data_IF_946719298816
#
_entry.id   IF_946719298816
#
_cell.length_a   1.000
_cell.length_b   1.000
_cell.length_c   1.000
_cell.angle_alpha   90.00
_cell.angle_beta   90.00
_cell.angle_gamma   90.00
#
_symmetry.space_group_name_H-M   'P 1'
#
loop_
_entity.id
_entity.type
_entity.pdbx_description
1 polymer ?
#
# COMPACT_ATOMS: atom_id res chain seq x y z
N UNK A 1 20.07 -18.24 0.20
CA UNK A 1 18.77 -17.48 -0.78
C UNK A 1 18.18 -18.51 -1.27
N UNK A 2 16.70 -17.38 -1.50
CA UNK A 2 15.57 -18.80 -1.95
C UNK A 2 15.51 -19.31 -2.93
N UNK A 3 15.46 -20.39 -2.93
CA UNK A 3 14.78 -21.35 -4.11
C UNK A 3 14.65 -20.69 -4.98
N UNK A 4 15.03 -20.63 -6.56
CA UNK A 4 14.26 -19.79 -7.80
C UNK A 4 13.68 -20.50 -8.26
N UNK A 5 12.99 -22.19 -8.21
CA UNK A 5 12.36 -22.84 -8.74
C UNK A 5 11.05 -22.21 -7.93
N UNK A 6 11.15 -21.73 -6.73
CA UNK A 6 10.16 -21.54 -5.68
C UNK A 6 8.72 -20.08 -6.12
N UNK A 7 9.58 -19.40 -7.30
CA UNK A 7 8.56 -18.38 -7.87
C UNK A 7 8.63 -18.89 -9.31
N UNK A 8 8.62 -20.06 -9.56
CA UNK A 8 8.64 -20.09 -11.26
C UNK A 8 6.87 -21.26 -11.08
N UNK A 9 6.24 -20.65 -11.98
CA UNK A 9 4.88 -21.56 -12.50
C UNK A 9 5.40 -22.31 -14.18
N UNK A 10 5.92 -23.26 -14.51
CA UNK A 10 6.09 -23.94 -15.59
C UNK A 10 7.48 -22.53 -15.99
N UNK A 11 7.32 -22.76 -17.42
CA UNK A 11 7.99 -21.22 -18.13
C UNK A 11 7.29 -19.73 -17.70
N UNK A 12 6.69 -19.57 -17.01
CA UNK A 12 6.21 -18.10 -16.19
C UNK A 12 6.89 -18.04 -14.48
N UNK A 13 6.81 -16.84 -14.40
CA UNK A 13 6.92 -16.61 -12.93
C UNK A 13 5.55 -16.14 -12.13
N UNK A 14 5.86 -17.00 -10.64
CA UNK A 14 4.46 -16.44 -10.06
C UNK A 14 4.48 -15.38 -9.27
N UNK A 15 3.68 -14.92 -9.87
CA UNK A 15 3.53 -13.54 -9.42
C UNK A 15 3.81 -13.28 -7.50
N UNK A 16 2.53 -14.53 -6.90
CA UNK A 16 2.09 -14.25 -5.82
C UNK A 16 3.59 -14.95 -4.88
N UNK A 17 4.06 -15.62 -5.70
CA UNK A 17 5.47 -15.92 -4.84
C UNK A 17 6.25 -15.20 -4.42
N UNK A 18 6.81 -14.34 -5.63
CA UNK A 18 7.22 -12.94 -5.83
C UNK A 18 6.75 -12.26 -4.86
N UNK A 19 5.92 -11.38 -4.82
CA UNK A 19 5.19 -10.50 -3.58
C UNK A 19 5.48 -10.91 -2.26
N UNK A 20 5.03 -12.50 -1.99
CA UNK A 20 6.08 -12.69 -0.81
C UNK A 20 7.52 -12.82 -0.41
N UNK A 21 7.94 -13.40 -1.00
CA UNK A 21 9.59 -13.48 -0.73
C UNK A 21 9.83 -11.78 -0.42
N UNK A 22 8.99 -10.93 -1.21
CA UNK A 22 9.46 -10.08 -1.17
C UNK A 22 9.04 -8.59 0.03
N UNK A 23 8.18 -9.81 0.56
CA UNK A 23 7.51 -9.40 1.79
C UNK A 23 6.38 -8.00 1.47
N UNK A 24 5.97 -8.32 0.43
CA UNK A 24 4.57 -7.31 -0.28
C UNK A 24 3.23 -7.94 0.14
N UNK A 25 2.32 -7.42 0.56
CA UNK A 25 1.27 -7.98 0.69
C UNK A 25 0.71 -8.29 -1.20
N UNK A 26 -0.18 -9.06 -1.35
CA UNK A 26 -0.40 -9.28 -2.69
C UNK A 26 -2.17 -9.73 -2.99
N UNK A 27 -2.91 -9.88 -3.95
CA UNK A 27 -4.18 -10.31 -3.75
C UNK A 27 -4.20 -10.44 -5.11
N UNK A 28 -4.61 -11.59 -5.84
CA UNK A 28 -5.04 -12.07 -7.38
C UNK A 28 -6.61 -12.02 -7.47
N UNK A 29 -6.91 -11.67 -8.70
CA UNK A 29 -8.25 -11.97 -9.30
C UNK A 29 -8.27 -12.62 -10.35
N UNK A 30 -8.21 -14.27 -9.99
CA UNK A 30 -8.05 -15.01 -11.73
C UNK A 30 -9.14 -14.80 -12.79
N UNK A 31 -10.38 -14.47 -12.22
CA UNK A 31 -11.45 -14.38 -13.64
C UNK A 31 -11.32 -12.97 -13.85
N UNK A 32 -10.54 -11.65 -13.23
CA UNK A 32 -10.38 -10.49 -14.09
C UNK A 32 -8.67 -10.55 -14.85
N UNK A 33 -8.06 -11.72 -14.68
CA UNK A 33 -6.55 -11.87 -14.48
C UNK A 33 -6.27 -10.90 -14.08
N UNK A 34 -6.25 -10.36 -12.74
CA UNK A 34 -5.62 -8.98 -12.02
C UNK A 34 -5.06 -9.36 -10.78
N UNK A 35 -3.74 -9.01 -10.85
CA UNK A 35 -3.21 -9.08 -9.85
C UNK A 35 -2.51 -7.42 -9.05
N UNK A 36 -3.04 -7.13 -7.53
CA UNK A 36 -2.75 -5.91 -7.06
C UNK A 36 -1.42 -6.55 -6.04
N UNK A 37 -0.53 -5.15 -6.14
CA UNK A 37 0.79 -5.54 -5.30
C UNK A 37 0.51 -4.38 -4.38
N UNK A 38 0.50 -5.08 -3.15
CA UNK A 38 0.76 -3.58 -1.75
C UNK A 38 1.86 -3.09 -1.87
N UNK A 39 2.14 -1.81 -0.64
CA UNK A 39 3.61 -1.43 -0.65
C UNK A 39 4.14 -2.44 0.48
N UNK A 40 5.40 -2.49 0.54
CA UNK A 40 6.30 -3.54 1.48
C UNK A 40 5.59 -3.63 3.34
N UNK A 41 5.48 -4.23 3.55
CA UNK A 41 4.67 -4.73 5.15
C UNK A 41 5.69 -4.14 5.91
N UNK A 42 7.01 -4.15 5.95
CA UNK A 42 7.90 -3.16 6.69
C UNK A 42 7.68 -1.44 6.84
N UNK A 43 7.30 -1.02 5.43
CA UNK A 43 6.60 0.63 5.67
C UNK A 43 5.49 0.51 6.48
N UNK A 44 4.74 -0.43 6.11
CA UNK A 44 3.15 -0.17 6.76
C UNK A 44 3.64 -0.86 8.25
N UNK A 45 4.44 -1.27 8.72
CA UNK A 45 4.31 -1.77 10.32
C UNK A 45 5.73 -0.64 11.03
N UNK A 46 6.53 0.01 10.29
CA UNK A 46 7.22 1.36 10.62
C UNK A 46 6.22 2.21 10.61
N UNK A 47 4.76 3.20 10.05
CA UNK A 47 3.92 3.87 9.96
C UNK A 47 3.64 3.98 11.29
N UNK A 48 3.25 2.19 11.60
CA UNK A 48 2.22 2.38 12.92
C UNK A 48 3.13 2.17 14.26
N UNK A 49 4.49 1.84 14.23
CA UNK A 49 5.34 2.11 15.28
C UNK A 49 5.97 3.50 15.23
N UNK A 50 5.97 3.93 14.93
CA UNK A 50 6.85 5.28 14.59
C UNK A 50 5.49 6.46 14.74
N UNK A 51 4.12 5.98 14.47
CA UNK A 51 3.07 7.35 14.73
C UNK A 51 3.18 8.34 14.21
N UNK A 52 3.57 8.51 12.83
CA UNK A 52 4.12 9.67 12.30
C UNK A 52 3.26 9.53 11.09
N UNK A 53 2.04 10.14 10.84
CA UNK A 53 1.46 10.18 9.73
C UNK A 53 2.14 10.75 8.33
N UNK A 54 2.34 10.04 7.26
CA UNK A 54 3.24 10.59 6.01
C UNK A 54 2.54 11.85 5.32
N UNK A 55 3.48 12.65 4.63
CA UNK A 55 2.87 13.96 3.92
C UNK A 55 1.67 13.55 3.09
N UNK A 56 0.63 13.25 3.00
CA UNK A 56 -0.42 13.14 1.92
C UNK A 56 -0.76 13.89 1.40
N UNK A 57 -1.17 14.27 0.38
CA UNK A 57 -1.85 15.16 -0.71
C UNK A 57 -3.34 14.43 -0.91
N UNK A 58 -4.30 15.43 -0.38
CA UNK A 58 -5.97 15.06 -0.50
C UNK A 58 -6.83 16.08 -1.32
N UNK A 59 -7.46 16.13 -2.40
CA UNK A 59 -8.70 17.11 -2.63
C UNK A 59 -8.85 17.51 -1.60
N UNK A 60 -9.14 19.10 -1.15
CA UNK A 60 -10.02 19.41 -0.47
C UNK A 60 -11.64 19.44 -0.94
N UNK A 61 -12.54 20.55 -0.41
CA UNK A 61 -14.32 19.95 -0.86
C UNK A 61 -14.07 20.99 -2.55
N UNK A 62 -13.24 21.49 -2.84
CA UNK A 62 -13.45 22.45 -3.82
C UNK A 62 -12.39 21.90 -5.16
N UNK A 63 -12.04 20.28 -4.76
CA UNK A 63 -10.97 19.55 -5.55
C UNK A 63 -9.63 19.93 -5.73
N UNK A 64 -9.03 21.00 -4.96
CA UNK A 64 -7.59 21.58 -5.03
C UNK A 64 -6.70 20.73 -4.36
N UNK A 65 -5.77 20.23 -4.56
CA UNK A 65 -4.79 19.61 -3.29
C UNK A 65 -4.22 20.07 -2.41
N UNK A 66 -4.18 19.69 -1.28
CA UNK A 66 -3.93 19.96 0.04
C UNK A 66 -3.10 19.31 0.49
N UNK A 67 -2.33 19.36 1.07
CA UNK A 67 -1.02 18.45 1.55
C UNK A 67 -1.25 18.57 3.25
N UNK A 68 -0.84 17.39 4.25
CA UNK A 68 -1.22 17.75 5.53
C UNK A 68 -0.32 18.55 6.20
N UNK A 69 0.84 18.66 5.25
CA UNK A 69 1.29 19.95 6.06
C UNK A 69 1.14 21.17 5.77
N UNK A 70 -0.13 21.18 4.81
CA UNK A 70 -0.17 22.53 4.63
C UNK A 70 -0.61 22.97 6.43
N UNK A 71 -1.61 22.11 6.53
CA UNK A 71 -1.65 22.52 8.13
C UNK A 71 -1.23 22.36 9.48
N UNK A 72 0.24 22.70 8.62
CA UNK A 72 1.35 22.61 10.34
C UNK A 72 0.76 23.68 11.28
N UNK A 73 1.14 23.17 12.64
CA UNK A 73 1.29 24.33 14.01
C UNK A 73 -0.21 24.43 14.33
N UNK A 74 -1.59 23.41 14.12
CA UNK A 74 -2.66 23.08 14.56
C UNK A 74 -2.41 21.80 14.98
N UNK A 75 -3.45 21.80 16.19
CA UNK A 75 -3.93 20.31 15.95
C UNK A 75 -4.58 19.69 14.93
N UNK A 76 -4.48 18.78 14.96
CA UNK A 76 -4.91 17.72 13.31
C UNK A 76 -5.75 16.68 13.33
N UNK A 77 -6.88 16.65 13.26
CA UNK A 77 -7.57 15.27 13.25
C UNK A 77 -8.27 14.99 11.85
N UNK A 78 -7.68 13.84 11.23
CA UNK A 78 -8.11 12.77 10.26
C UNK A 78 -9.45 11.73 10.09
N UNK A 79 -10.82 12.33 9.51
CA UNK A 79 -12.05 11.36 9.93
C UNK A 79 -12.24 10.81 8.53
N UNK A 80 -12.25 9.92 8.58
CA UNK A 80 -12.14 8.71 7.45
C UNK A 80 -13.84 8.25 7.89
N UNK A 81 -14.41 8.26 6.54
CA UNK A 81 -16.10 8.04 6.81
C UNK A 81 -16.93 7.60 5.27
N UNK A 82 -17.26 6.42 4.79
CA UNK A 82 -18.18 6.31 4.00
C UNK A 82 -19.60 5.77 4.37
N UNK A 83 -20.35 6.13 2.96
CA UNK A 83 -22.15 5.83 3.19
C UNK A 83 -22.32 4.46 3.29
N UNK A 84 -22.81 3.77 3.33
CA UNK A 84 -23.93 2.20 3.15
C UNK A 84 -24.27 2.53 2.11
#
# INVERSE_FOLDING_TARGET
MPDPEAIRSGDQLDVMAIADLLDRPAAADEKSGLVAIGAPRDRRRAALRDLRAPDFVLPDLDGMPVALSDHRSKKRLLVAFSSW
#
